data_IF_078106995859
#
_entry.id   IF_078106995859
#
_cell.length_a   1.000
_cell.length_b   1.000
_cell.length_c   1.000
_cell.angle_alpha   90.00
_cell.angle_beta   90.00
_cell.angle_gamma   90.00
#
_symmetry.space_group_name_H-M   'P 1'
#
loop_
_entity.id
_entity.type
_entity.pdbx_description
1 polymer ?
#
# COMPACT_ATOMS: atom_id res chain seq x y z
N UNK A 1 10.87 0.19 -21.28
CA UNK A 1 9.70 0.60 -21.30
C UNK A 1 9.58 2.32 -20.75
N UNK A 2 8.75 3.22 -21.98
CA UNK A 2 8.50 4.18 -21.74
C UNK A 2 8.08 4.79 -20.46
N UNK A 3 8.05 4.72 -19.22
CA UNK A 3 7.97 4.91 -18.14
C UNK A 3 7.80 6.13 -17.99
N UNK A 4 7.15 7.49 -17.64
CA UNK A 4 6.71 8.31 -17.72
C UNK A 4 6.00 9.02 -15.94
N UNK A 5 5.12 8.04 -15.48
CA UNK A 5 5.14 8.76 -14.22
C UNK A 5 4.83 7.68 -13.46
N UNK A 6 5.38 8.21 -12.20
CA UNK A 6 5.91 6.59 -11.19
C UNK A 6 5.34 7.58 -9.58
N UNK A 7 4.77 6.84 -8.70
CA UNK A 7 4.22 6.68 -7.86
C UNK A 7 5.87 6.84 -6.84
N UNK A 8 6.22 7.67 -6.08
CA UNK A 8 7.40 7.69 -4.90
C UNK A 8 6.27 7.71 -3.73
N UNK A 9 5.48 7.95 -3.55
CA UNK A 9 4.14 7.78 -1.89
C UNK A 9 4.34 5.94 -2.07
N UNK A 10 5.41 5.67 -0.49
CA UNK A 10 5.32 4.67 -0.46
C UNK A 10 6.01 4.36 0.87
N UNK A 11 5.95 3.52 1.53
CA UNK A 11 6.57 2.75 2.87
C UNK A 11 7.99 3.04 2.84
N UNK A 12 8.74 3.34 1.56
CA UNK A 12 9.90 3.74 1.53
C UNK A 12 10.77 5.22 1.02
N UNK A 13 9.75 6.18 0.99
CA UNK A 13 9.82 7.29 0.37
C UNK A 13 10.93 8.03 1.00
N UNK A 14 11.42 8.19 2.07
CA UNK A 14 12.30 8.85 2.99
C UNK A 14 13.37 7.81 3.66
N UNK A 15 13.30 6.98 3.22
CA UNK A 15 14.36 6.06 3.82
C UNK A 15 15.72 6.37 3.92
N UNK A 16 16.04 7.71 2.77
CA UNK A 16 17.40 8.34 3.04
C UNK A 16 17.21 9.61 3.35
N UNK A 17 15.69 9.81 4.08
CA UNK A 17 16.10 11.06 4.80
C UNK A 17 15.03 12.22 3.69
N UNK A 18 15.11 13.56 4.22
CA UNK A 18 14.58 15.15 3.46
C UNK A 18 15.19 15.10 2.10
N UNK A 19 16.57 14.62 2.63
CA UNK A 19 17.40 15.04 1.42
C UNK A 19 17.33 13.43 0.16
N UNK A 20 17.54 12.44 0.80
CA UNK A 20 17.30 11.65 -0.74
C UNK A 20 16.36 11.81 -1.49
N UNK A 21 14.78 12.17 -0.38
CA UNK A 21 13.24 12.18 -1.24
C UNK A 21 13.66 13.10 -2.28
N UNK A 22 14.31 15.01 -1.90
CA UNK A 22 13.97 15.88 -2.43
C UNK A 22 15.25 15.19 -3.63
N UNK A 23 16.60 14.72 -3.59
CA UNK A 23 17.04 14.62 -4.29
C UNK A 23 16.44 13.16 -5.43
N UNK A 24 15.21 12.59 -4.75
CA UNK A 24 14.81 11.94 -6.19
C UNK A 24 14.23 12.30 -6.55
N UNK A 25 13.03 13.50 -6.19
CA UNK A 25 12.61 14.32 -6.95
C UNK A 25 12.71 15.30 -7.96
N UNK A 26 13.65 15.66 -7.62
CA UNK A 26 14.66 16.59 -8.35
C UNK A 26 15.25 15.69 -9.56
N UNK A 27 15.83 14.50 -9.12
CA UNK A 27 16.52 13.39 -10.38
C UNK A 27 15.50 12.94 -11.20
N UNK A 28 14.12 12.68 -10.78
CA UNK A 28 13.22 12.12 -11.69
C UNK A 28 12.67 13.62 -12.77
N UNK A 29 12.60 14.28 -12.57
CA UNK A 29 11.81 15.59 -12.84
C UNK A 29 13.12 15.97 -14.14
N UNK A 30 14.49 16.24 -13.85
CA UNK A 30 15.24 15.99 -14.76
C UNK A 30 15.44 14.98 -15.82
N UNK A 31 14.75 13.99 -15.46
CA UNK A 31 14.88 12.72 -16.03
C UNK A 31 13.47 12.86 -17.03
N UNK A 32 12.85 13.38 -16.89
CA UNK A 32 11.34 13.47 -17.23
C UNK A 32 10.61 12.44 -17.12
N UNK A 33 10.71 11.98 -15.60
CA UNK A 33 10.01 11.14 -14.96
C UNK A 33 9.19 12.08 -14.35
N UNK A 34 7.46 12.08 -14.43
CA UNK A 34 6.75 12.93 -12.95
C UNK A 34 6.56 12.05 -11.73
N UNK A 35 6.76 12.53 -10.64
CA UNK A 35 6.73 12.02 -9.69
C UNK A 35 5.36 12.32 -9.06
N UNK A 36 4.99 11.29 -8.34
CA UNK A 36 3.43 10.91 -7.96
C UNK A 36 3.24 10.75 -6.51
N UNK A 37 2.08 11.33 -6.12
CA UNK A 37 2.06 11.38 -4.15
C UNK A 37 3.20 12.06 -3.17
N UNK A 38 4.26 12.82 -4.08
CA UNK A 38 5.03 13.18 -2.83
C UNK A 38 5.33 14.62 -3.36
N UNK A 39 5.81 15.81 -2.69
CA UNK A 39 6.25 17.04 -2.63
C UNK A 39 6.89 17.56 -1.34
N UNK A 40 7.03 18.95 -2.01
CA UNK A 40 7.37 19.67 -0.25
C UNK A 40 6.95 19.95 0.54
N UNK A 41 5.64 19.99 0.18
CA UNK A 41 4.45 20.04 1.47
C UNK A 41 3.43 19.60 1.26
N UNK A 42 3.09 18.97 2.27
CA UNK A 42 1.45 18.51 2.26
C UNK A 42 0.28 18.76 1.20
N UNK A 43 0.13 20.06 0.86
CA UNK A 43 -0.14 20.97 -0.76
C UNK A 43 0.08 20.26 -1.82
N UNK A 44 1.37 20.29 -1.95
CA UNK A 44 1.36 19.43 -3.26
C UNK A 44 1.87 18.39 -3.14
N UNK A 45 2.06 17.41 -2.12
CA UNK A 45 2.43 15.82 -2.58
C UNK A 45 0.54 15.34 -2.83
N UNK A 46 -0.48 16.04 -2.35
CA UNK A 46 -1.41 15.78 -2.23
C UNK A 46 -2.47 16.35 -3.62
N UNK A 47 -1.51 17.21 -4.77
CA UNK A 47 -2.44 17.45 -5.51
C UNK A 47 -2.16 16.85 -6.46
N UNK A 48 -3.62 16.43 -7.45
CA UNK A 48 -3.85 15.65 -8.91
C UNK A 48 -2.69 15.87 -9.28
N UNK A 49 -2.44 15.13 -10.18
CA UNK A 49 -1.70 14.99 -11.24
C UNK A 49 -1.81 15.18 -12.90
N UNK A 50 -2.25 15.85 -13.42
CA UNK A 50 -3.50 15.68 -14.98
C UNK A 50 -2.40 15.24 -16.09
N UNK A 51 -2.67 14.09 -16.60
CA UNK A 51 -2.48 13.54 -17.99
C UNK A 51 -3.20 13.95 -19.16
N UNK A 52 -2.50 14.48 -20.09
CA UNK A 52 -3.38 14.75 -21.47
C UNK A 52 -3.20 14.26 -22.17
N UNK A 53 -4.00 13.17 -22.77
CA UNK A 53 -3.70 12.24 -24.51
C UNK A 53 -4.99 12.89 -25.27
N UNK A 54 -4.50 12.02 -26.47
CA UNK A 54 -5.17 12.95 -27.09
C UNK A 54 -7.02 11.91 -27.32
N UNK A 55 -7.03 10.83 -25.91
CA UNK A 55 -8.72 11.01 -25.51
C UNK A 55 -9.09 11.10 -24.79
N UNK A 56 -8.72 12.50 -24.24
CA UNK A 56 -9.22 12.56 -22.87
C UNK A 56 -8.08 13.35 -21.92
N UNK A 57 -8.56 13.75 -21.08
CA UNK A 57 -7.87 13.94 -19.67
C UNK A 57 -7.77 12.99 -18.79
N UNK A 58 -6.89 12.71 -17.69
CA UNK A 58 -7.02 11.88 -16.54
C UNK A 58 -6.18 12.52 -15.25
N UNK A 59 -6.68 12.49 -14.21
CA UNK A 59 -6.31 13.01 -13.08
C UNK A 59 -5.97 11.91 -12.53
N UNK A 60 -4.54 11.56 -11.86
CA UNK A 60 -4.08 10.80 -10.69
C UNK A 60 -3.04 11.36 -9.29
N UNK A 61 -3.93 10.81 -8.41
CA UNK A 61 -3.88 10.97 -6.97
C UNK A 61 -3.01 9.65 -6.70
N UNK A 62 -2.29 9.93 -5.75
CA UNK A 62 -0.92 9.05 -5.32
C UNK A 62 -1.39 8.96 -3.85
N UNK A 63 -1.37 8.03 -3.17
CA UNK A 63 -1.08 8.11 -1.34
C UNK A 63 -0.50 7.10 -1.07
N UNK A 64 -0.13 7.44 0.00
CA UNK A 64 1.09 6.59 0.64
C UNK A 64 0.33 6.02 1.85
N UNK A 65 0.01 4.85 2.79
CA UNK A 65 -0.70 4.19 3.57
C UNK A 65 -0.02 3.36 4.95
N UNK A 66 1.04 2.92 3.81
CA UNK A 66 1.87 1.96 4.69
C UNK A 66 2.93 3.04 5.09
N UNK A 67 3.04 3.16 6.74
CA UNK A 67 4.28 3.45 7.71
C UNK A 67 3.93 5.07 7.02
N UNK A 68 2.83 5.85 6.00
CA UNK A 68 2.39 6.87 6.22
C UNK A 68 2.79 8.02 7.04
N UNK A 69 2.64 7.82 8.20
CA UNK A 69 3.22 8.87 9.50
C UNK A 69 5.04 9.23 9.68
N UNK A 70 5.40 8.26 8.86
CA UNK A 70 6.92 8.43 9.51
C UNK A 70 7.42 9.18 8.09
N UNK A 71 6.67 9.47 7.12
CA UNK A 71 7.22 10.62 5.97
C UNK A 71 6.14 11.02 5.31
N UNK A 72 4.84 11.62 6.03
CA UNK A 72 4.24 12.23 5.86
C UNK A 72 4.72 13.82 5.57
N UNK A 73 4.49 14.42 4.56
CA UNK A 73 4.35 15.68 4.21
C UNK A 73 3.60 16.65 5.15
N UNK A 74 4.21 17.67 5.52
CA UNK A 74 3.52 18.74 5.97
C UNK A 74 3.32 20.29 5.41
N UNK A 75 2.29 21.00 5.37
CA UNK A 75 2.39 22.56 5.11
C UNK A 75 3.23 23.05 6.21
N UNK A 76 3.48 24.51 5.53
CA UNK A 76 4.05 25.32 6.69
C UNK A 76 3.13 26.26 7.77
N UNK A 77 3.76 26.94 8.63
CA UNK A 77 2.34 26.95 9.66
C UNK A 77 3.02 27.78 10.70
N UNK A 78 2.37 28.87 11.49
CA UNK A 78 3.10 29.35 12.64
C UNK A 78 4.50 29.74 12.78
N UNK A 79 5.15 30.21 11.42
CA UNK A 79 6.43 29.60 11.44
C UNK A 79 7.56 29.01 11.21
N UNK A 80 6.77 27.78 10.94
CA UNK A 80 7.31 26.47 10.61
C UNK A 80 7.17 26.51 9.36
N UNK A 81 8.27 25.44 8.68
CA UNK A 81 8.48 25.49 7.25
C UNK A 81 7.59 24.13 6.97
N UNK A 82 7.11 24.51 5.87
CA UNK A 82 6.91 22.93 5.15
C UNK A 82 8.13 22.11 5.08
N UNK A 83 7.46 20.71 5.39
CA UNK A 83 8.19 19.23 5.28
C UNK A 83 7.88 19.09 3.98
N UNK A 84 9.22 18.54 3.17
CA UNK A 84 8.66 17.23 2.22
C UNK A 84 8.36 15.86 2.51
N UNK A 85 7.19 15.76 1.91
CA UNK A 85 7.39 14.13 2.36
C UNK A 85 5.74 12.97 1.20
N UNK A 86 5.65 12.21 1.42
CA UNK A 86 4.54 11.70 0.71
C UNK A 86 3.24 12.40 0.97
N UNK A 87 2.27 11.75 0.62
CA UNK A 87 0.31 12.29 0.91
C UNK A 87 0.21 11.26 1.50
N UNK A 88 -0.10 11.47 2.85
CA UNK A 88 -0.30 10.22 3.63
C UNK A 88 -2.04 9.88 3.81
N UNK A 89 -2.06 8.66 4.07
CA UNK A 89 -3.52 8.28 4.14
C UNK A 89 -3.36 7.15 5.62
N UNK A 90 -3.19 8.19 7.00
CA UNK A 90 -3.01 7.86 8.12
C UNK A 90 -3.82 6.80 8.37
N UNK A 91 -3.46 5.90 9.33
CA UNK A 91 -5.26 4.68 9.90
C UNK A 91 -4.76 4.36 11.61
N UNK A 92 -5.32 3.98 11.80
CA UNK A 92 -5.15 3.14 13.46
C UNK A 92 -5.60 1.53 13.49
N UNK A 93 -5.21 1.02 14.25
CA UNK A 93 -5.98 -0.23 15.12
C UNK A 93 -6.19 -0.11 16.20
N UNK A 94 -7.12 -1.04 16.54
CA UNK A 94 -7.77 -1.35 17.84
C UNK A 94 -8.23 -2.67 17.93
N UNK A 95 -7.62 -3.18 19.13
CA UNK A 95 -7.91 -4.48 19.39
C UNK A 95 -9.23 -4.69 19.85
N UNK A 96 -10.77 -5.16 19.63
CA UNK A 96 -11.27 -5.32 20.51
C UNK A 96 -11.20 -6.64 21.82
N UNK A 97 -11.39 -6.86 22.69
CA UNK A 97 -11.75 -7.98 23.35
C UNK A 97 -12.83 -7.77 24.47
N UNK A 98 -13.02 -9.38 25.02
CA UNK A 98 -13.93 -9.41 25.86
C UNK A 98 -13.89 -8.87 27.54
N UNK A 99 -14.86 -8.81 27.98
CA UNK A 99 -14.90 -7.97 29.49
C UNK A 99 -13.38 -8.36 30.02
N UNK A 100 -13.52 -10.01 30.41
CA UNK A 100 -12.57 -10.86 31.33
C UNK A 100 -10.66 -10.63 30.91
N UNK A 101 -10.69 -9.97 29.33
CA UNK A 101 -9.28 -9.89 28.31
C UNK A 101 -9.15 -8.59 28.93
N UNK A 102 -9.87 -7.32 28.62
CA UNK A 102 -9.69 -5.96 29.13
C UNK A 102 -9.56 -5.53 30.12
N UNK A 103 -10.36 -6.62 31.45
CA UNK A 103 -9.53 -6.19 32.94
C UNK A 103 -8.41 -7.19 33.28
N UNK A 104 -8.05 -8.03 32.37
CA UNK A 104 -6.53 -8.84 32.54
C UNK A 104 -5.90 -7.81 32.15
N UNK A 105 -5.97 -7.27 31.24
CA UNK A 105 -4.74 -6.32 30.58
C UNK A 105 -4.64 -5.23 31.50
N UNK A 106 -5.69 -4.31 32.09
CA UNK A 106 -5.61 -3.73 32.70
C UNK A 106 -4.75 -4.22 33.67
N UNK A 107 -5.19 -5.09 34.87
CA UNK A 107 -4.51 -5.59 35.72
C UNK A 107 -3.02 -5.91 35.64
N UNK A 108 -2.54 -6.78 34.55
CA UNK A 108 -1.17 -6.95 34.12
C UNK A 108 -0.43 -5.58 34.45
N UNK A 109 -1.21 -4.68 33.42
CA UNK A 109 -0.56 -3.32 33.40
C UNK A 109 -0.26 -2.24 34.54
N UNK A 110 -1.18 -2.41 35.42
CA UNK A 110 -1.30 -1.81 37.21
C UNK A 110 -0.14 -2.94 37.95
N UNK A 111 0.07 -3.96 37.81
CA UNK A 111 0.74 -5.04 38.51
C UNK A 111 2.85 -4.56 37.91
N UNK A 112 2.64 -4.48 36.83
CA UNK A 112 3.80 -3.75 36.43
C UNK A 112 4.42 -2.39 36.10
N UNK A 113 3.83 -1.72 37.04
CA UNK A 113 3.41 0.20 36.87
C UNK A 113 3.60 0.45 35.71
N UNK A 114 3.07 0.36 34.52
CA UNK A 114 2.95 1.34 33.86
C UNK A 114 1.49 1.26 33.52
N UNK A 115 0.67 0.91 34.07
CA UNK A 115 -0.76 2.21 34.32
C UNK A 115 -0.12 3.65 35.36
N UNK A 116 0.31 3.20 36.14
CA UNK A 116 0.44 4.57 36.87
C UNK A 116 1.46 5.62 36.18
N UNK A 117 2.61 4.92 35.57
CA UNK A 117 3.71 5.77 34.44
C UNK A 117 2.47 6.78 33.07
N UNK A 118 1.78 5.59 32.66
CA UNK A 118 1.21 6.47 31.57
C UNK A 118 -0.09 7.39 32.02
N UNK A 119 -0.44 7.17 33.51
CA UNK A 119 -1.57 8.23 34.39
C UNK A 119 -1.10 9.24 34.55
N UNK A 120 0.36 9.51 35.04
CA UNK A 120 1.27 10.65 35.70
C UNK A 120 1.78 10.90 34.39
N UNK A 121 2.38 10.33 33.10
CA UNK A 121 2.28 10.73 31.59
C UNK A 121 1.59 11.73 31.04
N UNK A 122 0.07 11.14 30.87
CA UNK A 122 -0.87 12.16 30.47
C UNK A 122 -1.15 12.95 31.33
N UNK A 123 -1.13 13.16 32.53
CA UNK A 123 -1.31 14.07 33.58
C UNK A 123 -0.17 15.25 33.39
N UNK A 124 0.82 15.06 33.22
CA UNK A 124 2.25 15.99 33.13
C UNK A 124 1.83 16.87 31.73
N UNK A 125 1.64 16.01 30.60
CA UNK A 125 1.42 16.43 28.80
C UNK A 125 0.53 17.09 28.95
N UNK A 126 -0.80 16.94 29.34
CA UNK A 126 -2.02 17.24 29.74
C UNK A 126 -3.07 16.56 28.32
N UNK A 127 -2.54 15.81 27.94
CA UNK A 127 -3.09 14.57 27.31
C UNK A 127 -4.54 13.84 27.95
N UNK A 128 -5.68 13.93 26.90
CA UNK A 128 -7.01 13.42 27.40
C UNK A 128 -6.86 11.97 27.30
N UNK A 129 -7.32 11.22 28.87
CA UNK A 129 -7.98 10.07 28.81
C UNK A 129 -8.55 9.44 27.59
N UNK A 130 -8.80 8.43 26.99
CA UNK A 130 -9.96 8.10 26.36
C UNK A 130 -11.31 7.51 27.07
N UNK A 131 -12.25 6.73 26.44
CA UNK A 131 -13.16 6.46 26.81
C UNK A 131 -12.93 4.89 28.04
N UNK A 132 -14.08 4.98 29.45
CA UNK A 132 -14.01 3.65 30.05
C UNK A 132 -13.67 2.47 29.41
N UNK A 133 -13.91 2.13 28.07
CA UNK A 133 -13.64 1.00 27.14
C UNK A 133 -13.09 0.97 26.53
N UNK A 134 -12.04 2.06 26.71
CA UNK A 134 -10.41 2.02 25.98
C UNK A 134 -9.02 1.77 26.62
N UNK A 135 -8.70 0.75 26.58
CA UNK A 135 -7.34 0.83 27.54
C UNK A 135 -5.85 1.29 26.18
N UNK A 136 -4.84 2.15 26.94
CA UNK A 136 -3.71 1.76 26.48
C UNK A 136 -2.11 1.20 27.20
N UNK A 137 -2.37 0.20 26.49
CA UNK A 137 -1.35 -0.95 27.10
C UNK A 137 0.28 -0.82 26.06
N UNK A 138 1.16 0.16 26.90
CA UNK A 138 2.64 0.51 27.07
C UNK A 138 2.79 1.30 27.39
N UNK A 139 4.06 2.06 26.54
CA UNK A 139 4.45 3.33 27.06
C UNK A 139 4.28 4.45 26.21
N UNK A 140 4.42 5.77 27.41
CA UNK A 140 3.34 6.60 26.67
C UNK A 140 4.53 7.26 25.44
N UNK A 141 5.57 7.30 25.55
CA UNK A 141 6.78 7.94 24.45
C UNK A 141 7.07 6.80 23.65
N UNK A 142 7.36 5.72 23.60
CA UNK A 142 7.88 4.40 23.27
C UNK A 142 6.63 3.77 22.19
N UNK A 143 5.92 3.94 22.34
CA UNK A 143 4.36 3.21 22.25
C UNK A 143 3.69 2.20 22.93
N UNK A 144 2.20 2.07 22.35
CA UNK A 144 1.21 1.26 22.89
C UNK A 144 0.60 0.78 21.96
N UNK A 145 -0.61 -0.38 22.57
CA UNK A 145 -1.92 -0.96 22.00
C UNK A 145 -3.17 -0.52 22.42
N UNK A 146 -3.73 -0.11 21.64
CA UNK A 146 -4.98 0.21 22.12
C UNK A 146 -5.82 -0.36 22.09
N UNK A 147 -6.87 -1.28 23.15
CA UNK A 147 -7.91 -2.10 23.24
C UNK A 147 -9.11 -1.40 23.78
N UNK A 148 -10.25 -2.13 22.69
CA UNK A 148 -11.73 -2.10 23.20
C UNK A 148 -12.56 -2.82 23.66
N UNK A 149 -12.97 -1.93 24.39
CA UNK A 149 -13.79 -3.87 25.41
C UNK A 149 -15.58 -3.66 24.51
N UNK A 150 -15.43 -4.94 23.79
CA UNK A 150 -16.41 -5.17 23.35
C UNK A 150 -16.54 -6.56 23.16
N UNK A 151 -17.96 -7.51 23.08
CA UNK A 151 -18.56 -8.35 22.55
C UNK A 151 -18.03 -9.49 21.77
N UNK A 152 -17.44 -8.93 20.54
CA UNK A 152 -16.78 -9.32 19.82
C UNK A 152 -15.69 -9.20 19.67
N UNK A 153 -14.56 -10.16 19.59
CA UNK A 153 -13.36 -10.11 19.68
C UNK A 153 -12.68 -9.81 18.35
N UNK A 154 -11.71 -8.90 17.90
CA UNK A 154 -11.34 -8.29 16.38
C UNK A 154 -10.47 -7.27 16.58
N UNK A 155 -9.26 -7.17 15.17
CA UNK A 155 -8.95 -6.28 14.71
C UNK A 155 -9.62 -5.21 14.38
N UNK A 156 -9.62 -4.11 14.71
CA UNK A 156 -11.01 -2.95 14.26
C UNK A 156 -9.61 -2.17 13.49
N UNK A 157 -9.70 -1.80 12.37
CA UNK A 157 -8.69 -0.51 11.48
C UNK A 157 -9.82 0.48 11.12
N UNK A 158 -8.94 1.84 10.80
CA UNK A 158 -10.03 3.55 10.32
C UNK A 158 -8.66 4.00 10.30
N UNK A 159 -9.40 4.50 9.28
CA UNK A 159 -8.34 5.34 8.20
C UNK A 159 -8.30 7.20 9.34
N UNK A 160 -7.65 7.80 9.29
CA UNK A 160 -7.66 9.01 9.96
C UNK A 160 -8.61 10.14 9.33
N UNK A 161 -9.39 10.75 10.03
CA UNK A 161 -10.86 11.19 9.38
C UNK A 161 -10.03 12.31 8.70
N UNK A 162 -9.30 13.16 9.05
CA UNK A 162 -8.96 14.73 8.52
C UNK A 162 -8.04 14.11 6.89
N UNK A 163 -7.49 13.39 7.05
CA UNK A 163 -6.47 12.57 5.66
C UNK A 163 -7.55 12.16 4.72
N UNK A 164 -8.89 11.48 5.32
CA UNK A 164 -9.42 10.94 4.45
C UNK A 164 -10.04 11.83 3.50
N UNK A 165 -10.95 13.09 4.84
CA UNK A 165 -11.91 13.66 4.34
C UNK A 165 -11.04 14.80 3.14
N UNK A 166 -9.48 14.94 3.24
CA UNK A 166 -8.92 16.38 2.58
C UNK A 166 -8.54 15.53 1.13
N UNK A 167 -8.19 14.16 1.12
CA UNK A 167 -7.98 13.37 -0.13
C UNK A 167 -9.05 13.39 -0.69
N UNK A 168 -10.07 12.88 0.03
CA UNK A 168 -12.00 13.17 -1.12
C UNK A 168 -12.04 14.02 -1.33
N UNK A 169 -11.91 15.28 -0.79
CA UNK A 169 -12.00 16.78 -0.86
C UNK A 169 -11.14 16.80 -2.65
N UNK A 170 -9.89 16.60 -2.56
CA UNK A 170 -9.25 16.48 -3.76
C UNK A 170 -9.74 15.45 -4.89
N UNK A 171 -9.82 14.89 -4.25
CA UNK A 171 -10.78 13.57 -5.70
C UNK A 171 -12.07 14.37 -6.15
N UNK A 172 -12.50 15.18 -5.35
CA UNK A 172 -14.09 15.68 -6.14
C UNK A 172 -13.31 16.89 -6.88
N UNK A 173 -12.20 17.87 -6.35
CA UNK A 173 -11.73 18.71 -7.15
C UNK A 173 -11.40 18.17 -8.73
N UNK A 174 -10.57 17.35 -8.53
CA UNK A 174 -9.96 16.77 -10.14
C UNK A 174 -11.29 16.41 -10.71
N UNK A 175 -12.42 15.36 -10.51
CA UNK A 175 -13.91 14.83 -10.99
C UNK A 175 -13.90 16.24 -12.10
N UNK A 176 -14.07 17.74 -11.45
CA UNK A 176 -14.44 18.54 -11.89
C UNK A 176 -13.08 19.37 -13.03
N UNK A 177 -12.29 18.56 -12.89
CA UNK A 177 -11.08 18.96 -14.16
C UNK A 177 -10.58 18.37 -15.18
N UNK A 178 -11.51 16.98 -15.24
CA UNK A 178 -10.89 16.00 -16.10
C UNK A 178 -11.87 14.73 -16.31
N UNK A 179 -11.68 14.26 -17.67
CA UNK A 179 -12.26 12.75 -17.48
C UNK A 179 -12.69 11.62 -17.11
N UNK A 180 -11.17 11.46 -16.77
CA UNK A 180 -11.21 10.64 -15.40
C UNK A 180 -10.12 10.92 -14.25
N UNK A 181 -10.35 10.25 -13.48
CA UNK A 181 -9.86 10.07 -11.96
C UNK A 181 -9.77 8.66 -11.27
N UNK A 182 -8.21 8.76 -11.46
CA UNK A 182 -7.76 7.34 -10.93
C UNK A 182 -7.31 7.75 -9.69
N UNK A 183 -7.24 6.93 -8.73
CA UNK A 183 -6.70 6.70 -7.09
C UNK A 183 -5.55 5.92 -7.26
N UNK A 184 -4.53 5.98 -7.13
CA UNK A 184 -3.31 5.18 -6.82
C UNK A 184 -3.13 5.22 -5.03
N UNK A 185 -3.31 3.50 -4.52
CA UNK A 185 -2.85 3.09 -3.03
C UNK A 185 -1.90 2.31 -3.18
N UNK A 186 -0.11 2.74 -2.16
CA UNK A 186 0.85 2.36 -2.15
C UNK A 186 0.25 1.34 -0.56
N UNK A 187 -0.31 0.15 -0.56
CA UNK A 187 -0.64 -0.19 0.63
C UNK A 187 0.10 -1.81 1.07
N UNK A 188 -0.07 -2.35 2.43
CA UNK A 188 0.16 -3.56 2.64
C UNK A 188 -0.66 -4.47 3.34
N UNK A 189 -1.59 -3.85 4.32
CA UNK A 189 -2.56 -3.76 5.12
C UNK A 189 -3.22 -4.84 4.93
N UNK A 190 -3.37 -5.70 5.62
CA UNK A 190 -4.36 -7.04 4.77
C UNK A 190 -5.28 -6.98 6.18
N UNK A 191 -6.31 -8.10 6.42
CA UNK A 191 -7.16 -8.57 7.64
C UNK A 191 -6.26 -9.00 8.67
N UNK A 192 -6.96 -8.77 9.69
CA UNK A 192 -5.95 -9.65 10.42
C UNK A 192 -4.58 -9.23 10.98
N UNK A 193 -4.25 -8.07 10.44
CA UNK A 193 -2.56 -7.61 10.51
C UNK A 193 -1.93 -8.60 9.55
N UNK A 194 -2.35 -9.18 8.78
CA UNK A 194 -2.00 -10.41 8.16
C UNK A 194 -1.63 -9.25 6.80
N UNK A 195 -0.70 -9.14 6.57
CA UNK A 195 0.05 -8.15 5.10
C UNK A 195 0.07 -9.02 4.38
N UNK A 196 0.09 -10.47 4.18
CA UNK A 196 -0.01 -11.47 2.78
C UNK A 196 -1.39 -12.12 2.54
N UNK A 197 -2.30 -11.54 3.67
CA UNK A 197 -3.71 -11.78 3.20
C UNK A 197 -3.86 -11.69 2.42
N UNK A 198 -4.55 -11.82 0.71
CA UNK A 198 -5.83 -12.03 0.14
C UNK A 198 -6.51 -10.95 0.05
N UNK A 199 -7.24 -10.67 1.46
CA UNK A 199 -7.75 -9.66 1.45
C UNK A 199 -7.41 -8.61 2.22
N UNK A 200 -7.58 -6.95 1.86
CA UNK A 200 -7.19 -6.08 2.25
C UNK A 200 -7.79 -5.69 3.70
N UNK A 201 -6.68 -4.68 4.42
CA UNK A 201 -7.68 -4.47 5.86
C UNK A 201 -8.99 -3.52 5.36
N UNK A 202 -10.17 -3.57 6.50
CA UNK A 202 -11.14 -3.18 6.26
C UNK A 202 -11.41 -1.79 5.77
N UNK A 203 -10.46 -0.70 6.18
CA UNK A 203 -10.08 0.74 6.37
C UNK A 203 -10.19 0.98 4.89
N UNK A 204 -9.25 0.12 4.17
CA UNK A 204 -8.78 0.35 2.64
C UNK A 204 -10.11 -0.10 2.12
N UNK A 205 -10.67 -1.34 2.13
CA UNK A 205 -12.12 -0.94 1.46
C UNK A 205 -13.21 -0.23 1.10
N UNK A 206 -13.45 0.28 3.06
CA UNK A 206 -13.71 1.50 3.01
C UNK A 206 -13.79 2.84 2.59
N UNK A 207 -12.27 3.08 2.04
CA UNK A 207 -11.85 4.01 1.69
C UNK A 207 -11.93 4.12 -0.05
N UNK A 208 -11.39 2.74 -0.57
CA UNK A 208 -11.48 2.77 -1.65
C UNK A 208 -13.05 3.14 -2.58
N UNK A 209 -14.31 2.30 -1.45
CA UNK A 209 -15.40 2.77 -2.36
C UNK A 209 -15.70 4.63 -1.79
N UNK A 210 -15.07 4.91 -0.78
CA UNK A 210 -15.18 6.17 -0.61
C UNK A 210 -14.67 7.27 -1.54
N UNK A 211 -13.31 7.35 -1.78
CA UNK A 211 -12.75 7.23 -3.37
C UNK A 211 -13.68 7.63 -4.28
N UNK A 212 -14.41 6.35 -4.87
CA UNK A 212 -15.39 5.79 -6.24
C UNK A 212 -16.55 7.19 -5.74
N UNK A 213 -17.11 6.60 -4.40
CA UNK A 213 -18.54 8.08 -3.94
C UNK A 213 -18.14 9.11 -4.23
N UNK A 214 -16.48 9.80 -4.10
CA UNK A 214 -16.13 10.94 -4.01
C UNK A 214 -15.46 11.00 -5.91
N UNK A 215 -16.23 10.36 -6.59
CA UNK A 215 -15.51 10.43 -8.24
C UNK A 215 -14.41 9.74 -8.63
N UNK A 216 -13.59 9.03 -8.43
CA UNK A 216 -13.00 8.07 -8.80
C UNK A 216 -13.49 7.30 -9.80
N UNK A 217 -12.84 6.98 -11.13
CA UNK A 217 -13.23 6.22 -11.71
C UNK A 217 -12.40 4.60 -12.09
N UNK A 218 -11.04 4.66 -11.31
CA UNK A 218 -10.82 3.76 -10.87
C UNK A 218 -9.60 3.77 -9.94
N UNK A 219 -9.62 2.78 -8.80
CA UNK A 219 -8.66 2.62 -7.66
C UNK A 219 -7.98 1.21 -7.87
N UNK A 220 -6.88 1.39 -7.90
CA UNK A 220 -5.59 0.47 -7.69
C UNK A 220 -4.83 1.12 -6.44
N UNK A 221 -4.44 -0.47 -6.16
CA UNK A 221 -3.60 -0.76 -4.96
C UNK A 221 -1.96 -1.56 -5.52
N UNK A 222 -1.23 -0.77 -5.30
CA UNK A 222 0.40 -1.90 -5.14
C UNK A 222 0.82 -1.57 -3.50
N UNK A 223 2.22 -2.55 -3.75
CA UNK A 223 2.63 -2.38 -2.08
C UNK A 223 2.87 -4.24 -1.88
N UNK A 224 1.76 -4.63 -1.24
CA UNK A 224 1.77 -5.89 -0.59
C UNK A 224 2.67 -7.12 -1.82
N UNK A 225 3.15 -6.87 -2.98
CA UNK A 225 3.83 -8.05 -3.75
C UNK A 225 3.23 -8.69 -4.18
N UNK A 226 2.14 -8.88 -4.24
CA UNK A 226 1.31 -9.70 -4.88
C UNK A 226 -0.28 -9.80 -5.16
N UNK A 227 -1.43 -9.65 -6.36
CA UNK A 227 -2.25 -9.58 -6.59
C UNK A 227 -3.34 -9.65 -5.70
N UNK A 228 -4.26 -8.92 -5.34
CA UNK A 228 -5.10 -9.22 -4.17
C UNK A 228 -6.75 -9.04 -5.17
N UNK A 229 -7.77 -9.35 -4.59
CA UNK A 229 -8.84 -9.28 -5.45
C UNK A 229 -9.34 -7.86 -5.70
N UNK A 230 -10.58 -8.32 -7.08
CA UNK A 230 -11.13 -7.02 -7.24
C UNK A 230 -12.63 -7.37 -7.44
N UNK A 231 -12.95 -5.63 -7.43
CA UNK A 231 -14.23 -5.31 -6.94
C UNK A 231 -14.89 -4.53 -8.01
N UNK A 232 -16.29 -4.31 -8.25
CA UNK A 232 -16.74 -3.63 -9.00
C UNK A 232 -18.03 -2.75 -8.28
N UNK A 233 -17.76 -1.62 -7.70
CA UNK A 233 -18.01 -0.93 -6.99
C UNK A 233 -19.03 0.47 -7.92
N UNK A 234 -20.14 0.85 -8.18
CA UNK A 234 -20.95 1.73 -8.89
C UNK A 234 -20.55 1.22 -10.17
N UNK A 235 -20.13 0.26 -10.75
CA UNK A 235 -19.75 -0.10 -12.09
C UNK A 235 -18.30 0.49 -12.14
N UNK A 236 -17.52 0.90 -11.40
CA UNK A 236 -16.13 1.58 -11.41
C UNK A 236 -15.20 0.10 -10.79
N UNK A 237 -14.35 0.20 -11.18
CA UNK A 237 -13.23 -1.19 -10.92
C UNK A 237 -12.62 -0.85 -9.61
N UNK A 238 -12.58 -1.61 -9.08
CA UNK A 238 -11.40 -1.52 -7.49
C UNK A 238 -10.40 -2.61 -7.53
N UNK A 239 -9.42 -2.44 -7.92
CA UNK A 239 -7.93 -3.17 -7.86
C UNK A 239 -7.49 -3.13 -6.09
N UNK A 240 -7.55 -4.00 -5.64
CA UNK A 240 -6.82 -4.11 -4.51
C UNK A 240 -5.78 -4.40 -4.10
N UNK A 241 -4.67 -4.96 -5.01
CA UNK A 241 -3.69 -5.03 -4.95
C UNK A 241 -3.04 -5.19 -6.85
N UNK A 242 -2.40 -5.19 -7.59
CA UNK A 242 -1.88 -4.96 -8.73
C UNK A 242 -0.96 -6.03 -8.96
N UNK A 243 -0.19 -5.96 -7.55
CA UNK A 243 1.04 -6.74 -7.83
C UNK A 243 2.43 -6.19 -8.14
N UNK A 244 3.62 -6.94 -8.65
CA UNK A 244 4.98 -6.59 -8.58
C UNK A 244 4.86 -6.44 -10.13
N UNK A 245 5.33 -5.28 -11.06
CA UNK A 245 6.04 -5.03 -12.09
C UNK A 245 7.46 -5.93 -11.77
N UNK A 246 8.29 -5.36 -11.43
CA UNK A 246 9.38 -5.83 -11.36
C UNK A 246 9.79 -5.71 -9.92
N UNK A 247 11.13 -7.13 -9.48
CA UNK A 247 11.59 -7.37 -8.39
C UNK A 247 12.85 -8.29 -8.67
N UNK A 248 13.31 -7.49 -8.65
CA UNK A 248 15.33 -7.64 -9.03
C UNK A 248 15.86 -7.07 -7.65
N UNK A 249 16.68 -8.53 -7.35
CA UNK A 249 16.36 -8.00 -5.62
C UNK A 249 18.63 -8.59 -5.93
N UNK A 250 18.68 -9.57 -7.21
CA UNK A 250 19.91 -10.33 -6.72
C UNK A 250 21.03 -9.71 -7.60
N UNK A 251 20.83 -9.45 -9.26
CA UNK A 251 21.78 -9.28 -9.96
C UNK A 251 22.11 -7.96 -10.42
N UNK A 252 21.56 -6.97 -9.76
CA UNK A 252 21.97 -5.87 -10.08
C UNK A 252 22.92 -5.30 -9.20
N UNK A 253 23.60 -3.93 -9.09
CA UNK A 253 24.65 -3.33 -8.44
C UNK A 253 23.89 -3.08 -6.90
N UNK A 254 23.95 -4.11 -6.38
CA UNK A 254 23.30 -4.22 -5.27
C UNK A 254 23.72 -3.74 -4.02
N UNK A 255 23.05 -2.08 -3.95
CA UNK A 255 23.76 -1.17 -2.49
C UNK A 255 22.53 -1.68 -1.60
N UNK A 256 23.65 -1.96 -0.73
CA UNK A 256 23.03 -2.68 0.76
C UNK A 256 23.49 -2.02 1.81
N UNK A 257 22.73 -1.40 2.33
CA UNK A 257 23.54 -0.48 3.72
C UNK A 257 24.19 -1.50 4.66
N UNK A 258 24.88 -1.24 5.38
CA UNK A 258 25.42 -1.67 6.49
C UNK A 258 24.70 -2.31 8.08
N UNK A 259 23.50 -1.13 8.09
CA UNK A 259 22.42 -1.71 9.22
C UNK A 259 21.12 -3.03 8.52
N UNK A 260 21.74 -3.13 7.27
CA UNK A 260 20.68 -4.77 6.81
C UNK A 260 21.44 -5.40 6.78
N UNK A 261 22.92 -5.92 6.48
CA UNK A 261 23.78 -6.63 7.11
C UNK A 261 23.60 -7.14 8.29
N UNK A 262 23.58 -5.86 9.49
CA UNK A 262 23.63 -6.18 10.56
C UNK A 262 21.93 -6.62 11.06
N UNK A 263 21.15 -6.31 10.65
CA UNK A 263 20.01 -7.26 10.76
C UNK A 263 19.47 -8.29 10.49
N UNK A 264 20.35 -8.62 9.34
CA UNK A 264 19.88 -10.27 9.21
C UNK A 264 21.14 -10.87 9.35
N UNK A 265 22.51 -10.28 10.65
CA UNK A 265 22.97 -10.91 11.50
C UNK A 265 24.50 -11.32 10.32
N UNK A 266 24.84 -10.45 9.21
CA UNK A 266 25.64 -10.40 9.11
C UNK A 266 26.87 -9.28 9.21
N UNK A 267 28.02 -9.76 9.00
CA UNK A 267 29.72 -8.60 9.15
C UNK A 267 28.61 -7.12 8.51
N UNK A 268 29.28 -6.23 8.65
CA UNK A 268 29.12 -4.51 7.96
C UNK A 268 29.50 -4.75 6.49
N UNK A 269 30.55 -5.47 6.17
CA UNK A 269 31.22 -5.68 4.86
C UNK A 269 30.97 -7.04 4.13
N UNK A 270 29.76 -7.83 4.30
CA UNK A 270 29.00 -8.87 3.85
C UNK A 270 28.87 -8.63 2.09
N UNK A 271 29.09 -9.82 1.51
CA UNK A 271 28.79 -9.54 0.20
C UNK A 271 27.41 -9.35 -0.13
N UNK A 272 27.08 -8.75 -0.93
CA UNK A 272 25.36 -8.64 -1.63
C UNK A 272 25.12 -9.73 -1.70
N UNK A 273 25.95 -10.64 -1.95
CA UNK A 273 25.36 -12.27 -2.82
C UNK A 273 25.19 -13.10 -1.65
N UNK A 274 25.73 -13.04 -0.55
CA UNK A 274 25.36 -14.03 0.43
C UNK A 274 24.15 -13.83 0.84
N UNK A 275 24.16 -12.35 1.27
CA UNK A 275 22.25 -11.97 2.16
C UNK A 275 21.00 -12.22 0.77
N UNK A 276 21.29 -11.76 -0.49
CA UNK A 276 20.15 -12.51 -1.39
C UNK A 276 20.34 -13.78 -1.33
N UNK A 277 21.48 -14.43 -1.92
CA UNK A 277 21.43 -16.34 -1.58
C UNK A 277 20.44 -16.82 -0.51
N UNK A 278 20.78 -16.39 0.65
CA UNK A 278 20.11 -16.42 2.24
C UNK A 278 18.64 -16.01 2.29
N UNK A 279 18.19 -15.41 1.45
CA UNK A 279 16.75 -14.51 1.50
C UNK A 279 16.18 -15.44 0.53
N UNK A 280 16.96 -16.19 -0.81
CA UNK A 280 16.20 -16.54 -1.79
C UNK A 280 15.77 -18.55 -1.56
N UNK A 281 16.85 -18.71 -0.79
CA UNK A 281 16.87 -20.49 -0.94
C UNK A 281 17.35 -20.44 1.44
N UNK A 282 16.65 -21.77 2.07
CA UNK A 282 16.54 -21.85 3.11
C UNK A 282 17.67 -23.19 3.34
N UNK A 283 18.19 -23.16 4.08
CA UNK A 283 19.97 -24.39 4.97
C UNK A 283 19.18 -25.29 3.71
N UNK A 284 18.28 -26.00 3.62
CA UNK A 284 17.84 -27.11 2.82
C UNK A 284 18.14 -27.18 1.80
N UNK A 285 17.68 -25.76 0.74
CA UNK A 285 18.02 -25.47 -0.49
C UNK A 285 16.13 -25.24 -1.19
N UNK A 286 15.40 -25.20 -0.38
CA UNK A 286 13.94 -24.96 -0.32
C UNK A 286 13.75 -23.49 -0.75
N UNK A 287 13.01 -22.90 -1.69
CA UNK A 287 12.81 -21.60 -2.18
C UNK A 287 12.36 -20.87 -0.45
N UNK A 288 12.45 -19.92 -0.38
CA UNK A 288 12.16 -19.16 0.76
C UNK A 288 11.52 -17.35 0.54
N UNK A 289 10.89 -16.68 1.61
CA UNK A 289 10.61 -15.29 1.29
C UNK A 289 9.42 -14.93 -0.01
N UNK A 290 10.09 -14.32 -0.53
CA UNK A 290 9.29 -13.89 -1.58
C UNK A 290 9.38 -15.23 -2.77
N UNK A 291 10.15 -16.15 -2.94
CA UNK A 291 10.32 -16.99 -4.03
C UNK A 291 9.18 -18.62 -3.33
N UNK A 292 8.89 -18.43 -2.12
CA UNK A 292 8.34 -19.58 -1.52
C UNK A 292 6.99 -20.00 -2.28
N UNK A 293 6.66 -18.71 -3.13
CA UNK A 293 4.88 -19.10 -3.25
C UNK A 293 4.63 -18.01 -4.62
N UNK A 294 4.13 -18.82 -5.93
CA UNK A 294 4.19 -18.11 -7.33
C UNK A 294 3.13 -16.77 -6.91
N UNK A 295 2.37 -16.77 -6.28
CA UNK A 295 1.56 -14.97 -5.77
C UNK A 295 2.34 -14.21 -6.13
N UNK A 296 3.53 -14.34 -5.73
CA UNK A 296 4.39 -13.05 -5.55
C UNK A 296 4.95 -12.73 -7.10
N UNK A 297 5.42 -13.89 -7.82
CA UNK A 297 6.00 -13.95 -9.49
C UNK A 297 4.69 -13.59 -10.57
N UNK A 298 3.30 -14.08 -9.75
CA UNK A 298 2.04 -13.86 -10.89
C UNK A 298 1.53 -12.86 -10.48
N UNK A 299 1.60 -11.57 -11.57
CA UNK A 299 0.73 -10.07 -11.69
C UNK A 299 0.37 -9.94 -12.49
N UNK A 300 -0.14 -8.87 -13.18
CA UNK A 300 -0.77 -8.12 -13.69
C UNK A 300 -0.52 -6.83 -14.39
N UNK A 301 -0.66 -6.39 -15.65
CA UNK A 301 -0.34 -4.94 -15.91
C UNK A 301 -1.77 -4.65 -16.43
N UNK A 302 -2.25 -3.07 -16.01
CA UNK A 302 -3.64 -2.94 -16.65
C UNK A 302 -3.15 -2.22 -18.02
N UNK A 303 -4.06 -2.48 -18.98
CA UNK A 303 -3.71 -1.22 -19.73
C UNK A 303 -5.09 -0.85 -20.03
N UNK A 304 -5.51 0.47 -20.10
CA UNK A 304 -6.32 1.31 -20.45
C UNK A 304 -7.14 1.87 -21.70
N UNK A 305 -7.44 1.68 -22.75
CA UNK A 305 -8.53 2.14 -23.41
C UNK A 305 -9.80 3.40 -23.53
N UNK A 306 -8.90 4.67 -23.35
CA UNK A 306 -9.92 5.81 -23.13
C UNK A 306 -10.73 6.63 -24.37
N UNK A 307 -12.28 6.70 -23.99
CA UNK A 307 -13.23 7.18 -24.93
C UNK A 307 -13.71 8.25 -23.89
N UNK A 308 -12.76 9.97 -23.68
CA UNK A 308 -13.45 10.79 -23.60
C UNK A 308 -14.74 11.10 -24.31
N UNK A 309 -15.38 11.46 -24.88
CA UNK A 309 -16.75 11.65 -25.65
C UNK A 309 -18.04 10.56 -25.28
N UNK A 310 -17.49 9.41 -24.65
CA UNK A 310 -18.63 8.35 -24.38
C UNK A 310 -18.29 8.61 -22.74
N UNK A 311 -17.30 9.61 -22.24
CA UNK A 311 -16.79 9.36 -20.74
C UNK A 311 -16.84 7.99 -20.05
N UNK A 312 -15.91 6.92 -20.90
CA UNK A 312 -16.56 5.81 -20.40
C UNK A 312 -14.41 5.23 -21.06
N UNK A 313 -14.48 3.77 -20.07
CA UNK A 313 -12.79 3.27 -20.42
C UNK A 313 -13.53 2.05 -20.71
N UNK A 314 -12.41 0.77 -21.40
CA UNK A 314 -12.30 0.14 -21.56
C UNK A 314 -10.67 -0.16 -20.76
N UNK A 315 -10.61 -1.50 -20.28
CA UNK A 315 -9.38 -2.11 -19.70
C UNK A 315 -9.21 -3.52 -19.87
N UNK A 316 -7.65 -3.89 -20.30
CA UNK A 316 -7.29 -4.88 -20.64
C UNK A 316 -6.39 -5.69 -19.28
N UNK A 317 -6.31 -6.32 -18.79
CA UNK A 317 -5.76 -7.56 -17.45
C UNK A 317 -4.38 -8.31 -18.13
N UNK A 318 -3.13 -7.92 -18.36
CA UNK A 318 -2.22 -8.35 -19.01
C UNK A 318 -1.17 -9.12 -17.93
N UNK A 319 -1.33 -10.33 -18.10
CA UNK A 319 -1.03 -11.26 -16.90
C UNK A 319 0.49 -11.69 -17.48
N UNK A 320 1.32 -10.95 -16.15
CA UNK A 320 2.88 -11.53 -15.79
C UNK A 320 3.68 -12.25 -14.80
N UNK A 321 4.66 -12.74 -15.52
CA UNK A 321 5.19 -13.51 -14.54
C UNK A 321 6.87 -13.17 -13.93
N UNK A 322 7.13 -12.71 -13.02
CA UNK A 322 8.69 -12.22 -12.56
C UNK A 322 9.41 -13.20 -12.96
N UNK A 323 8.98 -14.53 -12.87
CA UNK A 323 9.68 -15.53 -12.36
C UNK A 323 11.10 -15.77 -11.68
N UNK A 324 10.34 -15.52 -10.57
CA UNK A 324 11.39 -15.32 -9.39
C UNK A 324 12.26 -16.97 -8.96
N UNK A 325 11.21 -18.06 -9.09
CA UNK A 325 12.31 -19.42 -9.17
C UNK A 325 12.79 -19.73 -10.16
N UNK A 326 13.51 -18.82 -11.77
CA UNK A 326 14.17 -19.14 -12.60
C UNK A 326 15.44 -19.91 -12.55
N UNK A 327 15.76 -20.73 -13.13
CA UNK A 327 17.15 -20.86 -12.51
C UNK A 327 18.49 -19.84 -12.94
N UNK A 328 18.33 -19.12 -13.66
CA UNK A 328 19.55 -18.04 -14.05
C UNK A 328 19.06 -16.69 -13.49
N UNK A 329 19.56 -16.05 -12.36
CA UNK A 329 19.53 -15.30 -11.01
C UNK A 329 19.85 -14.22 -11.87
N UNK A 330 20.09 -14.28 -13.16
CA UNK A 330 19.69 -12.59 -14.00
C UNK A 330 18.14 -12.32 -14.82
N UNK A 331 17.46 -13.35 -14.35
CA UNK A 331 15.74 -13.28 -15.44
C UNK A 331 15.05 -13.17 -14.09
N UNK A 332 15.25 -13.09 -12.83
CA UNK A 332 14.56 -12.96 -11.62
C UNK A 332 14.30 -11.98 -11.73
N UNK A 333 12.45 -11.68 -11.43
CA UNK A 333 12.37 -10.73 -10.96
C UNK A 333 11.84 -9.72 -12.11
N UNK A 334 12.14 -10.28 -13.69
CA UNK A 334 12.31 -9.42 -14.87
C UNK A 334 11.29 -10.07 -14.95
N UNK A 335 10.13 -8.82 -15.68
CA UNK A 335 8.19 -9.41 -16.26
C UNK A 335 8.42 -9.78 -17.33
N UNK A 336 8.19 -10.76 -17.55
CA UNK A 336 7.75 -11.44 -19.02
C UNK A 336 6.12 -11.76 -19.00
N UNK A 337 5.19 -11.75 -19.90
CA UNK A 337 4.23 -12.24 -20.45
C UNK A 337 4.34 -13.97 -20.06
N UNK A 338 2.81 -13.68 -19.10
CA UNK A 338 2.88 -15.02 -18.28
C UNK A 338 2.72 -16.50 -19.44
N UNK A 339 2.76 -17.46 -18.48
CA UNK A 339 3.09 -18.43 -20.03
C UNK A 339 1.26 -19.02 -19.64
N UNK A 340 0.37 -19.58 -20.45
CA UNK A 340 -0.88 -20.57 -19.88
C UNK A 340 -1.03 -21.04 -18.79
N UNK A 341 0.07 -21.62 -18.38
CA UNK A 341 -0.22 -22.02 -16.53
C UNK A 341 -0.16 -20.99 -15.90
N UNK A 342 0.71 -20.14 -16.02
CA UNK A 342 0.91 -19.12 -15.02
C UNK A 342 -0.31 -18.16 -15.45
N UNK A 343 -0.55 -17.47 -15.79
CA UNK A 343 -1.76 -16.99 -16.27
C UNK A 343 -3.30 -18.03 -15.63
N UNK A 344 -3.50 -18.99 -15.95
CA UNK A 344 -4.30 -20.01 -15.10
C UNK A 344 -4.38 -19.73 -13.69
N UNK A 345 -3.16 -20.19 -13.47
CA UNK A 345 -3.07 -20.05 -11.65
C UNK A 345 -3.25 -18.67 -11.26
N UNK A 346 -3.02 -17.62 -11.55
CA UNK A 346 -3.07 -16.31 -11.48
C UNK A 346 -4.42 -16.30 -11.34
N UNK A 347 -5.18 -16.55 -12.50
CA UNK A 347 -6.71 -16.52 -12.79
C UNK A 347 -7.50 -17.42 -11.50
N UNK A 348 -6.87 -18.58 -11.49
CA UNK A 348 -7.65 -19.44 -10.20
C UNK A 348 -7.80 -18.59 -9.16
N UNK A 349 -7.10 -18.09 -8.57
CA UNK A 349 -6.30 -17.71 -7.42
C UNK A 349 -7.63 -16.86 -7.21
N UNK A 350 -7.00 -15.82 -8.16
CA UNK A 350 -8.04 -14.19 -7.68
C UNK A 350 -9.82 -14.27 -8.04
N UNK A 351 -9.98 -15.42 -8.92
CA UNK A 351 -11.61 -15.50 -9.13
C UNK A 351 -12.07 -16.01 -7.65
N UNK A 352 -11.09 -17.29 -7.13
CA UNK A 352 -11.73 -17.43 -5.55
C UNK A 352 -11.79 -16.35 -4.86
N UNK A 353 -10.90 -15.44 -4.83
CA UNK A 353 -10.85 -14.48 -3.46
C UNK A 353 -12.13 -13.71 -4.13
N UNK A 354 -12.31 -13.17 -5.61
CA UNK A 354 -13.10 -12.02 -6.02
C UNK A 354 -14.83 -12.35 -5.52
N UNK A 355 -14.89 -13.67 -6.21
CA UNK A 355 -16.20 -14.00 -5.93
C UNK A 355 -16.70 -14.35 -4.52
N UNK A 356 -15.50 -14.95 -3.87
CA UNK A 356 -16.21 -14.92 -2.58
C UNK A 356 -16.32 -13.81 -1.64
N UNK A 357 -15.76 -12.63 -1.77
CA UNK A 357 -16.12 -11.35 -1.40
C UNK A 357 -16.85 -10.36 -2.24
N UNK A 358 -16.31 -9.91 -3.06
CA UNK A 358 -16.58 -9.08 -4.22
C UNK A 358 -17.75 -9.05 -5.11
N UNK A 359 -17.91 -11.28 -5.42
CA UNK A 359 -19.25 -11.09 -6.40
C UNK A 359 -18.79 -10.21 -7.85
N UNK A 360 -17.52 -10.82 -7.84
CA UNK A 360 -16.50 -10.70 -9.45
C UNK A 360 -15.76 -12.04 -9.59
N UNK A 361 -15.24 -11.91 -10.73
CA UNK A 361 -15.07 -12.67 -11.32
C UNK A 361 -13.89 -11.88 -12.88
N UNK A 362 -12.75 -12.44 -13.08
CA UNK A 362 -12.00 -11.86 -14.22
C UNK A 362 -12.44 -13.29 -15.03
N UNK A 363 -12.30 -12.83 -16.57
CA UNK A 363 -12.79 -13.33 -17.35
C UNK A 363 -11.83 -12.96 -18.92
N UNK A 364 -12.02 -14.05 -19.73
CA UNK A 364 -11.54 -13.94 -20.72
C UNK A 364 -12.31 -13.27 -21.61
N UNK A 365 -12.75 -12.43 -22.46
CA UNK A 365 -13.97 -11.54 -23.26
C UNK A 365 -12.68 -11.95 -24.40
N UNK A 366 -12.79 -12.10 -25.62
CA UNK A 366 -12.31 -12.81 -27.03
C UNK A 366 -10.43 -12.93 -26.15
N UNK A 367 -9.68 -11.80 -27.19
CA UNK A 367 -8.66 -11.67 -26.44
C UNK A 367 -8.10 -11.20 -25.18
N UNK A 368 -8.85 -10.52 -25.03
CA UNK A 368 -8.65 -9.95 -23.60
C UNK A 368 -9.50 -10.60 -22.31
N UNK A 369 -8.18 -9.93 -21.36
CA UNK A 369 -8.74 -10.50 -20.13
C UNK A 369 -9.46 -8.90 -19.34
N UNK A 370 -10.48 -9.33 -18.79
CA UNK A 370 -11.55 -8.16 -17.56
C UNK A 370 -12.08 -8.63 -16.73
N UNK A 371 -12.85 -7.64 -15.97
CA UNK A 371 -13.87 -7.87 -14.78
C UNK A 371 -15.15 -7.63 -15.26
N UNK A 372 -16.02 -8.72 -14.79
CA UNK A 372 -17.25 -8.68 -14.30
C UNK A 372 -17.75 -9.38 -13.18
N UNK A 373 -19.16 -8.85 -13.16
CA UNK A 373 -20.32 -9.01 -12.05
C UNK A 373 -20.20 -10.75 -12.01
N UNK A 374 -20.02 -11.59 -11.31
CA UNK A 374 -20.22 -12.64 -10.69
C UNK A 374 -21.47 -13.13 -9.93
N UNK A 375 -22.54 -13.88 -10.89
CA UNK A 375 -24.12 -14.13 -10.16
C UNK A 375 -24.54 -15.51 -9.52
#
# INVERSE_FOLDING_TARGET
MNIRYVGFANNHTGDYGIEGLTDTIEEAEQRGLIPLGVGMSLHEARKPVFIDTADGRIAIITIGVTRSEVFAASNPGNGVPARPGLNPLRWSRTYVVNEQDFETLKGISERIGIAASMETGKRIETFKSKSENHYEFGSLFEGYLTFEKGENPRVKTAAHAQDQQEILETIRDAKERSDFVFVNLHTHEGENEDWYSDYPAAFIETFARSAVDAGAHCVFGHGAHFTRGVELYQGQPIFYNIGSLLMEFEAGESIISPEMFTAYGYDENESPSTLHKNRTKDSEGNWQGFYSHPKFSENFLISFDLNADRQQFDYELIPIDLRLTHSSVTKRGLPVLASEEAAGSLLERLNAVSKERYKTEIIRQGERLTVKEWK
#
